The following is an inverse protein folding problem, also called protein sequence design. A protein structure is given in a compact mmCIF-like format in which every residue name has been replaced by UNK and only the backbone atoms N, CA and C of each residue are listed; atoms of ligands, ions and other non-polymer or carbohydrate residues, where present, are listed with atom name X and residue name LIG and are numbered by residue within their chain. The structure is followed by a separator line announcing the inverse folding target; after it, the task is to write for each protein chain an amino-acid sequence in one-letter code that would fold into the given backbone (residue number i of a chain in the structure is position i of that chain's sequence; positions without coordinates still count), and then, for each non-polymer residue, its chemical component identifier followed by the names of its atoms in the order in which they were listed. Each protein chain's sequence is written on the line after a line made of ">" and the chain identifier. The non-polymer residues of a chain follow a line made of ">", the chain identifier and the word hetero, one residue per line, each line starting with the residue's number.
data_IF_733618070305
#
_entry.id   IF_733618070305
#
_cell.length_a   1.000
_cell.length_b   1.000
_cell.length_c   1.000
_cell.angle_alpha   90.00
_cell.angle_beta   90.00
_cell.angle_gamma   90.00
#
_symmetry.space_group_name_H-M   'P 1'
#
loop_
_entity.id
_entity.type
_entity.pdbx_description
1 polymer ?
#
# COMPACT_ATOMS: atom_id res chain seq x y z
N UNK A 1 13.85 11.88 -2.13
CA UNK A 1 12.97 12.78 -2.18
C UNK A 1 11.92 12.67 -0.83
N UNK A 2 12.72 13.88 -1.06
CA UNK A 2 11.90 14.87 0.79
C UNK A 2 10.84 14.82 0.92
N UNK A 3 9.84 15.13 0.02
CA UNK A 3 8.26 14.88 0.05
C UNK A 3 7.71 13.63 0.29
N UNK A 4 8.37 12.76 -0.44
CA UNK A 4 7.97 11.03 -0.66
C UNK A 4 8.06 10.97 1.25
N UNK A 5 9.15 11.06 1.85
CA UNK A 5 10.08 11.30 3.38
C UNK A 5 8.69 11.42 4.01
N UNK A 6 8.35 12.70 3.60
CA UNK A 6 7.57 13.84 4.63
C UNK A 6 6.25 13.09 4.20
N UNK A 7 5.62 12.60 3.66
CA UNK A 7 4.37 11.82 3.40
C UNK A 7 4.45 10.11 3.92
N UNK A 8 5.48 9.63 4.13
CA UNK A 8 5.38 8.63 4.90
C UNK A 8 5.30 9.18 6.19
N UNK A 9 5.99 10.09 6.96
CA UNK A 9 5.94 10.53 8.47
C UNK A 9 4.28 10.71 8.67
N UNK A 10 3.77 11.60 7.44
CA UNK A 10 2.27 11.67 7.43
C UNK A 10 1.43 11.22 7.70
N UNK A 11 1.55 10.16 6.95
CA UNK A 11 0.32 8.83 6.94
C UNK A 11 0.78 7.92 7.89
N UNK A 12 2.25 7.77 8.39
CA UNK A 12 2.28 6.52 9.70
C UNK A 12 1.86 7.22 11.10
N UNK A 13 2.45 8.67 11.23
CA UNK A 13 1.95 8.98 12.18
C UNK A 13 1.49 10.50 12.36
N UNK A 14 0.49 10.57 11.78
CA UNK A 14 0.53 12.36 11.47
C UNK A 14 1.34 13.36 12.05
N UNK A 15 2.80 12.89 11.70
CA UNK A 15 4.12 13.79 11.85
C UNK A 15 4.31 13.35 13.49
N UNK A 16 4.16 12.91 13.49
CA UNK A 16 4.33 11.72 15.18
C UNK A 16 3.47 12.25 16.25
N UNK A 17 2.13 12.80 15.58
CA UNK A 17 1.36 12.79 16.60
C UNK A 17 0.39 11.81 17.20
N UNK A 18 0.17 10.92 16.46
CA UNK A 18 -0.53 9.55 16.51
C UNK A 18 0.10 8.78 18.08
N UNK A 19 -0.96 8.87 19.02
CA UNK A 19 -0.35 8.67 20.35
C UNK A 19 -0.13 7.15 20.65
N UNK A 20 0.95 7.13 21.57
CA UNK A 20 1.13 5.74 21.80
C UNK A 20 -0.04 4.92 22.22
N UNK A 21 -0.17 3.86 22.03
CA UNK A 21 -1.07 2.85 22.49
C UNK A 21 -0.89 1.91 22.84
N UNK A 22 -0.15 0.87 22.52
CA UNK A 22 0.60 -0.15 22.79
C UNK A 22 1.94 -0.40 23.19
N UNK A 23 2.15 -0.88 24.60
CA UNK A 23 3.64 -1.21 25.19
C UNK A 23 3.71 -2.82 24.17
N UNK A 24 5.22 -2.58 23.13
CA UNK A 24 5.51 -3.38 22.34
C UNK A 24 5.66 -4.66 23.16
N UNK A 25 6.57 -4.53 23.80
CA UNK A 25 6.61 -6.09 24.59
C UNK A 25 5.64 -7.07 24.89
N UNK A 26 5.06 -6.29 25.64
CA UNK A 26 3.66 -6.58 26.04
C UNK A 26 2.64 -7.49 24.79
N UNK A 27 2.60 -6.68 23.98
CA UNK A 27 1.88 -6.85 22.68
C UNK A 27 2.37 -7.70 21.74
N UNK A 28 3.54 -7.81 21.68
CA UNK A 28 4.09 -8.82 20.90
C UNK A 28 4.18 -10.44 21.43
N UNK A 29 4.62 -10.30 23.37
CA UNK A 29 4.00 -11.27 23.44
C UNK A 29 2.81 -12.05 24.01
N UNK A 30 1.51 -11.07 23.51
CA UNK A 30 0.76 -11.27 23.43
C UNK A 30 -0.14 -12.17 21.98
N UNK A 31 0.74 -11.93 21.33
CA UNK A 31 0.65 -12.30 19.93
C UNK A 31 1.40 -13.22 19.28
N UNK A 32 2.59 -13.88 20.14
CA UNK A 32 3.12 -14.61 20.45
C UNK A 32 2.38 -16.37 20.95
N UNK A 33 1.77 -15.27 21.66
CA UNK A 33 1.26 -17.10 23.00
C UNK A 33 -0.48 -17.27 22.25
N UNK A 34 -1.21 -16.22 21.65
CA UNK A 34 -2.41 -15.82 21.41
C UNK A 34 -2.90 -15.78 19.82
N UNK A 35 -1.86 -15.79 19.28
CA UNK A 35 -2.34 -15.39 17.51
C UNK A 35 -2.63 -16.77 16.71
N UNK A 36 -3.93 -16.80 16.15
CA UNK A 36 -3.99 -17.55 15.53
C UNK A 36 -3.32 -18.58 14.24
N UNK A 37 -2.43 -17.03 13.39
CA UNK A 37 -1.30 -16.94 12.68
C UNK A 37 0.18 -15.82 12.68
N UNK A 38 1.02 -16.70 12.34
CA UNK A 38 1.94 -15.86 12.06
C UNK A 38 2.58 -16.05 13.45
N UNK A 39 2.32 -16.46 14.19
CA UNK A 39 3.31 -16.47 15.44
C UNK A 39 4.44 -16.56 15.79
N UNK A 40 5.50 -17.00 14.35
CA UNK A 40 7.12 -17.57 14.64
C UNK A 40 6.95 -15.91 13.81
N UNK A 41 6.31 -15.07 13.11
CA UNK A 41 6.66 -14.28 12.80
C UNK A 41 6.84 -12.74 13.89
N UNK A 42 5.73 -13.15 14.28
CA UNK A 42 5.54 -12.15 15.70
C UNK A 42 6.56 -12.18 17.23
N UNK A 43 6.87 -13.95 17.40
CA UNK A 43 8.65 -13.92 17.74
C UNK A 43 9.90 -13.57 17.69
N UNK A 44 10.00 -13.36 16.11
CA UNK A 44 10.93 -12.29 15.50
C UNK A 44 11.01 -10.86 16.00
N UNK A 45 9.75 -10.53 15.53
CA UNK A 45 9.39 -9.17 16.13
C UNK A 45 9.66 -9.09 17.90
N UNK A 46 9.47 -9.66 18.61
CA UNK A 46 9.61 -9.70 20.40
C UNK A 46 11.05 -9.91 19.95
N UNK A 47 12.05 -10.89 20.05
CA UNK A 47 13.18 -10.47 19.68
C UNK A 47 14.23 -10.17 19.37
N UNK A 48 13.98 -9.27 18.15
CA UNK A 48 14.07 -7.94 17.61
C UNK A 48 13.69 -6.73 18.45
N UNK A 49 12.90 -6.77 19.44
CA UNK A 49 12.38 -5.51 20.43
C UNK A 49 13.23 -5.85 21.49
N UNK A 50 13.30 -7.21 22.09
CA UNK A 50 14.62 -7.30 22.88
C UNK A 50 16.18 -7.09 22.85
N UNK A 51 16.39 -7.26 21.71
CA UNK A 51 17.35 -6.77 21.20
C UNK A 51 17.61 -5.25 20.89
N UNK A 52 17.04 -4.63 20.25
CA UNK A 52 16.63 -3.11 20.85
C UNK A 52 17.15 -2.69 21.95
N UNK A 53 16.57 -3.31 22.86
CA UNK A 53 16.89 -2.74 25.12
C UNK A 53 17.81 -3.19 24.60
N UNK A 54 18.95 -4.61 24.57
CA UNK A 54 20.10 -5.10 24.77
C UNK A 54 21.03 -3.82 24.27
N UNK A 55 20.76 -3.41 23.02
CA UNK A 55 22.09 -2.34 22.38
C UNK A 55 22.06 -1.12 22.94
N UNK A 56 21.18 -0.48 24.17
CA UNK A 56 20.77 0.49 24.48
C UNK A 56 20.78 1.80 23.75
N UNK A 57 19.57 1.33 22.46
CA UNK A 57 18.99 2.58 21.19
C UNK A 57 18.26 2.95 21.72
N UNK A 58 17.08 2.17 22.64
CA UNK A 58 15.84 3.01 23.27
C UNK A 58 15.66 2.32 24.60
N UNK A 59 14.95 2.83 25.21
CA UNK A 59 14.39 3.10 26.46
C UNK A 59 13.47 1.69 26.69
N UNK A 60 12.98 1.22 27.68
CA UNK A 60 11.89 0.25 27.96
C UNK A 60 10.39 1.33 27.65
N UNK A 61 10.53 2.11 28.28
CA UNK A 61 9.82 3.39 28.08
C UNK A 61 9.58 4.04 26.76
N UNK A 62 9.99 3.83 26.25
CA UNK A 62 10.09 4.42 24.50
C UNK A 62 9.17 3.63 24.13
N UNK A 63 9.11 2.09 24.22
CA UNK A 63 8.50 1.06 23.74
C UNK A 63 7.40 0.84 23.35
N UNK A 64 6.61 1.89 22.41
CA UNK A 64 5.18 2.16 22.34
C UNK A 64 4.92 2.24 20.39
N UNK A 65 3.87 1.66 20.62
CA UNK A 65 3.45 1.66 19.03
C UNK A 65 1.99 1.13 18.80
N UNK A 66 1.97 0.34 17.57
CA UNK A 66 0.91 -0.48 17.33
C UNK A 66 0.46 -1.46 17.79
N UNK A 67 -0.69 -2.15 18.00
CA UNK A 67 -1.06 -3.16 18.37
C UNK A 67 -0.05 -4.42 17.83
N UNK A 68 0.71 -4.15 16.74
CA UNK A 68 1.18 -5.46 16.13
C UNK A 68 2.62 -5.51 16.20
N UNK A 69 3.52 -4.33 16.68
CA UNK A 69 4.42 -4.11 16.86
C UNK A 69 4.90 -2.51 16.09
N UNK A 70 4.59 -2.35 14.82
CA UNK A 70 5.20 -1.07 14.35
C UNK A 70 5.32 0.33 15.40
N UNK A 71 6.73 0.82 15.67
CA UNK A 71 6.74 1.64 16.52
C UNK A 71 7.56 3.39 15.97
N UNK A 72 7.62 4.05 16.82
CA UNK A 72 7.90 5.56 16.14
C UNK A 72 7.25 6.76 14.92
N UNK A 73 7.87 7.67 14.97
CA UNK A 73 7.56 8.38 13.93
C UNK A 73 7.21 7.64 12.80
N UNK A 74 7.70 6.84 12.25
CA UNK A 74 7.66 5.99 10.43
C UNK A 74 6.92 4.81 10.80
N UNK A 75 7.07 4.04 12.08
CA UNK A 75 5.82 2.62 12.08
C UNK A 75 6.97 1.82 11.60
N UNK A 76 7.93 2.00 11.71
CA UNK A 76 8.90 1.02 11.53
C UNK A 76 8.29 -0.48 12.63
N UNK A 77 8.92 -1.44 12.10
CA UNK A 77 8.98 -2.88 12.41
C UNK A 77 10.07 -3.02 13.20
N UNK A 78 10.11 -3.90 14.71
CA UNK A 78 11.75 -3.87 15.03
C UNK A 78 12.50 -4.51 14.48
N UNK A 79 12.34 -5.83 13.44
CA UNK A 79 13.63 -6.55 13.04
C UNK A 79 13.66 -5.51 11.60
N UNK A 80 12.85 -4.84 11.25
CA UNK A 80 13.06 -3.63 9.83
C UNK A 80 14.41 -2.34 10.47
N UNK A 81 13.96 -1.78 12.07
CA UNK A 81 14.80 -0.86 12.60
C UNK A 81 15.88 -1.67 13.00
N UNK A 82 16.28 -2.56 13.52
CA UNK A 82 17.69 -3.28 13.68
C UNK A 82 18.35 -3.22 12.21
N UNK A 83 17.46 -3.88 11.24
CA UNK A 83 18.01 -3.80 9.46
C UNK A 83 18.52 -2.47 9.02
N UNK A 84 17.76 -1.15 9.00
CA UNK A 84 17.70 0.25 8.41
C UNK A 84 17.22 0.83 9.01
N UNK A 85 17.45 1.30 10.70
CA UNK A 85 17.89 1.94 11.46
C UNK A 85 18.76 3.20 11.25
N UNK A 86 19.22 4.52 11.06
CA UNK A 86 20.15 5.28 10.98
C UNK A 86 20.54 6.25 11.82
N UNK A 87 21.11 6.11 12.66
CA UNK A 87 21.85 7.74 13.08
C UNK A 87 21.72 9.03 12.04
N UNK A 88 20.60 9.55 11.95
CA UNK A 88 20.43 10.97 11.44
C UNK A 88 20.94 11.89 11.86
N UNK A 89 21.51 12.00 12.98
CA UNK A 89 21.91 13.60 14.09
C UNK A 89 22.91 13.22 14.59
N UNK A 90 23.50 12.05 14.68
CA UNK A 90 25.06 11.60 14.68
C UNK A 90 24.94 11.67 16.21
N UNK A 91 24.57 11.55 16.96
CA UNK A 91 24.37 11.17 18.31
C UNK A 91 24.77 9.89 18.66
N UNK A 92 25.55 8.82 18.14
CA UNK A 92 25.55 7.36 17.68
C UNK A 92 24.30 6.27 18.37
N UNK A 93 23.12 6.75 18.28
CA UNK A 93 22.15 6.01 18.34
C UNK A 93 21.39 6.19 17.57
N UNK A 94 19.87 5.48 16.66
CA UNK A 94 18.76 5.33 15.75
C UNK A 94 17.82 5.39 16.90
N UNK A 95 17.12 6.72 17.27
CA UNK A 95 16.19 6.90 17.69
C UNK A 95 14.94 7.91 17.12
N UNK A 96 14.22 6.11 16.56
CA UNK A 96 12.85 6.71 15.84
C UNK A 96 11.90 7.53 16.66
N UNK A 97 12.00 7.22 17.70
CA UNK A 97 10.79 7.53 18.88
C UNK A 97 10.75 9.09 19.37
N UNK A 98 11.86 9.27 19.75
CA UNK A 98 12.03 10.71 20.35
C UNK A 98 13.55 11.91 19.04
N UNK A 99 13.78 11.31 18.15
CA UNK A 99 14.64 11.68 17.17
C UNK A 99 14.27 11.87 15.87
N UNK A 100 13.53 13.14 15.23
CA UNK A 100 13.27 13.23 14.20
C UNK A 100 14.02 13.00 12.59
N UNK A 101 15.13 13.62 12.96
CA UNK A 101 16.39 13.12 12.03
C UNK A 101 16.29 12.12 11.98
N UNK A 102 16.28 10.85 12.74
CA UNK A 102 16.62 9.68 12.93
C UNK A 102 15.52 8.83 12.05
N UNK A 103 14.31 9.21 12.57
CA UNK A 103 13.11 8.56 11.78
C UNK A 103 13.06 9.03 10.27
N UNK A 104 13.36 10.23 10.05
CA UNK A 104 13.50 9.98 8.40
C UNK A 104 14.30 10.08 7.61
N UNK A 105 15.92 9.47 8.35
CA UNK A 105 17.15 9.17 7.54
C UNK A 105 16.61 7.70 7.07
N UNK A 106 16.18 6.63 8.52
CA UNK A 106 16.10 5.80 8.36
C UNK A 106 14.58 5.06 7.67
N UNK A 107 13.57 6.07 7.57
CA UNK A 107 12.73 5.79 6.27
C UNK A 107 13.44 5.92 4.44
N UNK A 108 14.36 7.05 4.46
CA UNK A 108 14.78 7.23 3.84
C UNK A 108 15.62 6.33 2.83
N UNK A 109 16.63 5.54 3.90
CA UNK A 109 17.20 4.65 3.93
C UNK A 109 16.60 2.56 3.44
N UNK A 110 15.13 3.13 4.42
CA UNK A 110 14.53 1.99 3.69
C UNK A 110 14.08 1.93 2.41
N UNK A 111 13.21 3.32 1.96
CA UNK A 111 12.99 3.22 0.56
C UNK A 111 14.17 3.46 -0.33
N UNK A 112 15.48 3.68 -0.31
CA UNK A 112 16.58 3.67 -1.19
C UNK A 112 16.87 1.86 -0.72
N UNK A 113 16.51 1.48 -0.01
CA UNK A 113 17.25 -0.09 -0.46
C UNK A 113 16.01 -0.78 -0.73
N UNK A 114 14.67 -0.40 -1.10
CA UNK A 114 13.74 -1.09 -1.84
C UNK A 114 13.67 -0.11 -2.59
N UNK A 115 14.75 0.19 -3.37
CA UNK A 115 14.82 0.05 -4.62
C UNK A 115 14.44 1.47 -5.10
N UNK A 116 14.62 2.62 -4.60
CA UNK A 116 13.69 4.16 -4.45
C UNK A 116 15.20 4.71 -5.17
N UNK A 117 14.79 5.07 -6.88
CA UNK A 117 15.28 5.89 -7.57
C UNK A 117 15.54 7.39 -7.46
N UNK A 118 16.01 7.97 -7.05
CA UNK A 118 16.33 9.43 -6.71
C UNK A 118 16.49 10.27 -8.59
N UNK A 119 15.45 11.27 -8.92
CA UNK A 119 14.82 12.30 -9.62
C UNK A 119 14.18 11.63 -11.00
N UNK A 120 13.23 10.08 -10.42
CA UNK A 120 12.75 9.24 -11.22
C UNK A 120 11.07 9.69 -10.06
N UNK A 121 9.94 9.47 -11.26
CA UNK A 121 8.79 9.70 -10.70
C UNK A 121 8.32 8.28 -10.23
N UNK A 122 6.71 8.20 -9.45
CA UNK A 122 6.93 6.89 -9.05
C UNK A 122 5.48 6.46 -9.77
N UNK A 123 4.88 7.43 -10.80
CA UNK A 123 4.22 7.43 -12.16
C UNK A 123 3.07 8.69 -12.04
N UNK A 124 1.78 8.61 -12.61
CA UNK A 124 0.81 9.58 -13.17
C UNK A 124 -0.62 8.34 -13.19
N UNK A 125 -1.49 10.07 -13.62
CA UNK A 125 -2.32 9.43 -13.55
C UNK A 125 -3.06 9.21 -15.63
N UNK A 126 -3.39 8.30 -15.90
CA UNK A 126 -3.85 7.94 -17.00
C UNK A 126 -5.33 7.57 -17.26
N UNK A 127 -5.95 7.85 -18.56
CA UNK A 127 -6.87 7.86 -18.83
C UNK A 127 -6.97 6.38 -19.31
N UNK A 128 -7.97 5.78 -19.37
CA UNK A 128 -7.92 3.81 -20.01
C UNK A 128 -9.29 4.24 -20.63
N UNK A 129 -8.83 3.80 -21.92
CA UNK A 129 -9.91 3.82 -23.14
C UNK A 129 -11.57 3.28 -22.78
N UNK A 130 -12.89 3.20 -23.00
CA UNK A 130 -13.74 2.50 -23.01
C UNK A 130 -13.57 1.29 -23.42
N UNK A 131 -13.78 0.06 -22.71
CA UNK A 131 -13.88 -1.43 -23.04
C UNK A 131 -12.17 -1.72 -23.14
N UNK A 132 -11.68 -1.29 -22.70
CA UNK A 132 -10.11 -2.04 -22.15
C UNK A 132 -10.26 -3.22 -21.30
N UNK A 133 -9.38 -4.17 -22.05
CA UNK A 133 -9.29 -5.62 -21.75
C UNK A 133 -7.98 -5.99 -21.38
N UNK A 134 -7.25 -4.75 -21.92
CA UNK A 134 -6.12 -5.63 -21.42
C UNK A 134 -5.08 -5.94 -19.95
N UNK A 135 -3.79 -5.87 -20.03
CA UNK A 135 -3.63 -6.58 -18.55
C UNK A 135 -3.61 -4.90 -17.69
N UNK A 136 -3.74 -5.22 -16.32
CA UNK A 136 -3.88 -4.53 -15.14
C UNK A 136 -3.14 -4.86 -13.98
N UNK A 137 -2.89 -4.10 -12.89
CA UNK A 137 -2.12 -4.61 -12.03
C UNK A 137 -0.34 -4.01 -11.95
N UNK A 138 -0.03 -3.58 -10.49
CA UNK A 138 1.22 -3.21 -10.36
C UNK A 138 2.19 -3.93 -10.76
N UNK A 139 2.05 -5.40 -10.99
CA UNK A 139 3.22 -6.25 -11.21
C UNK A 139 3.21 -6.91 -12.76
N UNK A 140 2.01 -6.17 -13.19
CA UNK A 140 1.98 -6.31 -14.79
C UNK A 140 2.62 -5.28 -15.31
N UNK A 141 3.96 -5.51 -15.96
CA UNK A 141 4.65 -4.21 -16.19
C UNK A 141 5.20 -4.37 -17.89
N UNK A 142 5.20 -3.54 -18.09
CA UNK A 142 5.33 -3.08 -19.68
C UNK A 142 5.85 -1.90 -20.21
N UNK A 143 6.61 -2.07 -21.30
CA UNK A 143 7.05 -0.43 -21.75
C UNK A 143 6.08 0.32 -22.09
N UNK A 144 6.53 1.36 -21.81
CA UNK A 144 5.35 2.65 -21.64
C UNK A 144 4.84 2.72 -22.86
N UNK A 145 5.26 2.72 -24.05
CA UNK A 145 4.82 2.14 -26.01
C UNK A 145 3.63 1.16 -26.25
N UNK A 146 3.75 0.43 -25.28
CA UNK A 146 2.79 -0.81 -24.75
C UNK A 146 1.83 -0.20 -24.72
N UNK A 147 1.39 0.53 -23.45
CA UNK A 147 0.29 1.44 -22.76
C UNK A 147 -0.10 2.25 -24.25
N UNK A 148 0.30 2.58 -24.46
CA UNK A 148 0.57 3.77 -25.72
C UNK A 148 -0.64 3.34 -26.64
N UNK A 149 -0.03 1.92 -27.07
CA UNK A 149 -0.82 0.57 -28.14
C UNK A 149 -1.85 0.74 -28.00
N UNK A 150 -2.25 0.50 -26.31
CA UNK A 150 -3.38 -0.09 -25.89
C UNK A 150 -4.65 1.01 -25.44
N UNK A 151 -4.00 2.30 -26.22
CA UNK A 151 -4.92 3.72 -26.18
C UNK A 151 -4.61 4.24 -24.97
N UNK A 152 -4.03 4.06 -23.86
CA UNK A 152 -3.86 4.56 -22.24
C UNK A 152 -3.33 5.76 -22.65
N UNK A 153 -3.90 7.11 -22.74
CA UNK A 153 -3.34 8.62 -22.63
C UNK A 153 -2.55 9.20 -20.91
N UNK A 154 -2.09 9.91 -21.40
CA UNK A 154 -2.15 10.81 -20.26
C UNK A 154 -2.82 11.72 -19.93
N UNK A 155 -3.41 11.97 -18.59
CA UNK A 155 -4.65 13.27 -18.25
C UNK A 155 -4.04 14.25 -17.83
N UNK A 156 -4.75 15.51 -18.33
CA UNK A 156 -4.32 16.41 -19.29
C UNK A 156 -3.28 17.20 -20.55
N UNK A 157 -3.30 15.35 -21.39
CA UNK A 157 -2.48 15.20 -22.65
C UNK A 157 -0.76 15.30 -22.63
N UNK A 158 -0.65 15.07 -23.99
CA UNK A 158 1.09 14.60 -24.34
C UNK A 158 1.31 13.34 -24.43
N UNK A 159 2.66 12.56 -24.52
CA UNK A 159 2.77 10.94 -24.59
C UNK A 159 2.97 10.79 -23.27
N UNK A 160 2.71 9.30 -23.30
CA UNK A 160 3.20 8.67 -21.57
C UNK A 160 4.56 8.97 -21.71
N UNK A 161 5.41 9.10 -20.56
CA UNK A 161 6.78 9.06 -20.43
C UNK A 161 7.36 8.27 -19.56
N UNK A 162 8.28 8.15 -18.94
CA UNK A 162 8.72 7.33 -18.22
C UNK A 162 10.01 6.30 -17.89
N UNK A 163 10.96 6.44 -17.10
CA UNK A 163 12.09 5.35 -17.63
C UNK A 163 11.78 4.10 -17.08
N UNK A 164 11.43 2.94 -18.34
CA UNK A 164 11.34 1.96 -17.70
C UNK A 164 10.02 1.04 -17.44
N UNK A 165 9.68 -0.36 -17.34
CA UNK A 165 8.32 -1.04 -17.43
C UNK A 165 7.55 0.06 -16.09
N UNK A 166 6.67 -0.13 -16.33
CA UNK A 166 5.22 0.37 -15.94
C UNK A 166 4.31 -0.49 -15.81
N UNK A 167 3.49 -0.42 -14.65
CA UNK A 167 2.39 -1.12 -14.90
C UNK A 167 0.79 -0.84 -14.38
N UNK A 168 -0.17 -0.71 -15.02
CA UNK A 168 -1.84 -0.19 -15.00
C UNK A 168 -2.08 -0.31 -13.74
N UNK A 169 -2.09 0.45 -12.62
CA UNK A 169 -3.30 0.03 -11.61
C UNK A 169 -4.44 0.88 -12.00
N UNK A 170 -5.82 0.10 -11.84
CA UNK A 170 -6.81 0.37 -11.83
C UNK A 170 -7.31 0.47 -9.81
N UNK A 171 -7.26 1.43 -8.94
CA UNK A 171 -7.76 0.81 -7.48
C UNK A 171 -8.85 0.96 -7.63
N UNK A 172 -9.92 1.62 -8.68
CA UNK A 172 -11.35 1.62 -8.75
C UNK A 172 -12.23 0.74 -9.36
N UNK A 173 -11.38 0.17 -10.26
CA UNK A 173 -12.15 -1.05 -11.60
C UNK A 173 -11.93 -0.13 -12.46
N UNK A 174 -12.58 -0.75 -13.49
CA UNK A 174 -12.74 0.29 -14.79
C UNK A 174 -13.95 1.39 -14.69
N UNK A 175 -13.66 2.50 -15.60
CA UNK A 175 -14.44 4.06 -15.09
C UNK A 175 -14.23 5.07 -14.02
N UNK A 176 -13.13 4.32 -13.03
CA UNK A 176 -12.18 4.99 -12.21
C UNK A 176 -10.92 5.41 -12.70
N UNK A 177 -10.97 6.35 -12.03
CA UNK A 177 -8.97 6.95 -12.05
C UNK A 177 -7.74 5.51 -12.50
N UNK A 178 -6.86 5.96 -13.19
CA UNK A 178 -6.00 4.88 -13.99
C UNK A 178 -4.71 5.69 -13.85
N UNK A 179 -3.42 4.54 -13.08
CA UNK A 179 -2.16 5.19 -12.89
C UNK A 179 -1.11 4.45 -13.52
N UNK A 180 -0.02 4.95 -14.37
CA UNK A 180 0.65 4.16 -14.89
C UNK A 180 1.86 4.54 -13.77
N UNK A 181 2.26 3.35 -13.07
CA UNK A 181 2.88 2.99 -11.78
C UNK A 181 4.79 2.39 -12.31
N UNK A 182 5.43 2.99 -11.82
CA UNK A 182 7.06 2.67 -11.83
C UNK A 182 8.00 2.03 -10.69
N UNK A 183 8.72 1.94 -10.65
CA UNK A 183 9.90 1.00 -9.60
C UNK A 183 9.61 2.00 -8.19
N UNK A 184 9.81 3.58 -8.25
CA UNK A 184 8.81 4.28 -6.66
C UNK A 184 7.99 3.84 -6.25
N UNK A 185 6.94 3.53 -7.19
CA UNK A 185 5.76 3.02 -6.62
C UNK A 185 5.66 1.68 -5.77
N UNK A 186 6.47 0.76 -6.55
CA UNK A 186 6.92 -0.37 -5.76
C UNK A 186 7.99 -0.03 -4.67
N UNK A 187 8.66 0.96 -4.39
CA UNK A 187 9.21 1.01 -2.80
C UNK A 187 8.39 1.76 -2.12
N UNK A 188 7.28 2.30 -2.76
CA UNK A 188 6.54 2.71 -1.30
C UNK A 188 5.41 1.68 -1.18
N UNK A 189 5.24 0.62 -1.85
CA UNK A 189 4.37 -0.38 -2.25
C UNK A 189 5.00 -1.14 -0.93
N UNK A 190 6.12 -1.30 -0.93
CA UNK A 190 7.17 -2.00 0.01
C UNK A 190 6.93 -2.02 1.39
N UNK A 191 6.74 -0.93 2.13
CA UNK A 191 6.66 -0.22 3.33
C UNK A 191 5.18 -1.17 3.55
N UNK A 192 4.38 -1.29 3.02
CA UNK A 192 2.48 -1.54 4.09
C UNK A 192 2.09 -3.12 3.39
N UNK A 193 2.53 -3.18 2.13
CA UNK A 193 2.22 -3.93 1.39
C UNK A 193 0.81 -3.86 0.54
N UNK A 194 0.31 -2.39 0.48
CA UNK A 194 -0.86 -2.44 0.38
C UNK A 194 -1.01 -1.39 -1.47
N UNK A 195 -1.48 -1.64 -2.41
CA UNK A 195 -1.70 -0.64 -3.44
C UNK A 195 -2.21 0.69 -3.23
N UNK A 196 -2.97 0.61 -1.96
CA UNK A 196 -4.03 1.66 -1.52
C UNK A 196 -3.32 2.84 -0.62
N UNK A 197 -2.28 2.09 0.13
CA UNK A 197 -0.96 2.88 1.18
C UNK A 197 -0.39 3.98 0.14
N UNK A 198 0.57 2.85 -1.07
CA UNK A 198 1.41 3.34 -2.08
C UNK A 198 0.72 4.72 -2.85
N UNK A 199 -0.44 3.85 -3.40
CA UNK A 199 -0.88 5.21 -4.16
C UNK A 199 -1.22 6.71 -2.88
N UNK A 200 -1.86 6.61 -2.05
CA UNK A 200 -1.85 7.71 -1.01
C UNK A 200 -0.80 8.42 -0.61
N UNK A 201 0.62 7.13 -0.36
CA UNK A 201 2.08 8.27 -0.59
C UNK A 201 2.24 8.51 -1.84
N UNK A 202 1.89 7.92 -2.73
CA UNK A 202 2.40 8.46 -4.15
C UNK A 202 2.04 10.06 -4.73
N UNK A 203 0.64 10.36 -4.28
CA UNK A 203 -0.47 11.65 -4.72
C UNK A 203 -0.14 12.05 -3.70
N UNK A 204 0.13 11.91 -2.40
CA UNK A 204 0.69 12.98 -1.42
C UNK A 204 2.14 13.64 -1.40
N UNK A 205 2.91 12.76 -1.77
CA UNK A 205 3.77 13.26 -2.28
C UNK A 205 3.92 14.43 -3.80
N UNK A 206 3.12 13.99 -4.29
CA UNK A 206 3.15 14.93 -5.44
C UNK A 206 2.22 16.27 -4.77
N UNK A 207 1.23 16.09 -4.00
CA UNK A 207 0.40 17.38 -3.23
C UNK A 207 1.67 18.38 -2.79
N UNK A 208 2.43 17.75 -2.42
CA UNK A 208 3.43 18.67 -1.47
C UNK A 208 4.27 19.14 -2.31
N UNK A 209 4.96 18.20 -3.52
CA UNK A 209 5.48 19.44 -4.92
C UNK A 209 4.17 20.58 -5.42
N UNK A 210 3.22 20.57 -5.05
CA UNK A 210 1.96 21.52 -5.36
C UNK A 210 1.70 20.97 -6.74
N UNK A 211 1.71 20.16 -7.17
CA UNK A 211 1.11 18.93 -8.45
C UNK A 211 -0.25 19.20 -8.02
N UNK A 212 -1.16 18.98 -9.00
CA UNK A 212 -2.32 18.98 -8.90
C UNK A 212 -3.27 17.59 -8.46
N UNK A 213 -4.26 17.38 -8.27
CA UNK A 213 -4.67 16.03 -7.70
C UNK A 213 -5.19 15.27 -8.66
N UNK A 214 -5.75 13.95 -8.30
CA UNK A 214 -6.33 13.25 -8.71
C UNK A 214 -7.35 14.35 -9.62
N UNK A 215 -7.56 13.99 -11.23
CA UNK A 215 -8.42 14.35 -11.80
C UNK A 215 -9.70 13.51 -11.83
N UNK A 216 -9.47 12.23 -12.24
CA UNK A 216 -10.23 11.50 -12.70
C UNK A 216 -11.60 11.21 -11.49
N UNK A 217 -13.03 10.68 -12.19
CA UNK A 217 -13.87 10.63 -11.23
C UNK A 217 -13.59 9.51 -10.46
N UNK A 218 -13.58 9.39 -9.01
CA UNK A 218 -14.19 8.30 -8.37
C UNK A 218 -15.36 7.80 -8.09
N UNK A 219 -15.80 6.19 -8.27
CA UNK A 219 -17.09 6.14 -7.85
C UNK A 219 -17.66 5.73 -6.64
N UNK A 220 -18.62 7.07 -6.42
CA UNK A 220 -18.87 7.49 -5.04
C UNK A 220 -20.35 6.88 -5.05
N UNK A 221 -20.97 6.63 -5.77
CA UNK A 221 -22.16 5.33 -6.38
C UNK A 221 -21.89 4.28 -5.54
N UNK A 222 -21.02 3.40 -5.15
CA UNK A 222 -21.03 2.23 -4.80
C UNK A 222 -19.37 2.01 -3.94
N UNK A 223 -19.86 2.29 -2.27
CA UNK A 223 -19.01 2.16 -1.36
C UNK A 223 -18.15 0.82 -1.23
N UNK A 224 -16.64 1.14 -1.29
CA UNK A 224 -15.64 -0.15 -1.13
C UNK A 224 -15.46 -0.82 0.08
N UNK A 225 -15.22 -2.30 0.18
CA UNK A 225 -15.23 -3.22 1.08
C UNK A 225 -14.43 -3.33 1.73
N UNK A 226 -14.68 -3.50 3.34
CA UNK A 226 -13.80 -3.50 4.03
C UNK A 226 -13.14 -5.19 3.39
N UNK A 227 -11.72 -5.38 4.72
CA UNK A 227 -11.16 -6.75 4.49
C UNK A 227 -12.33 -7.59 4.41
N UNK A 228 -13.24 -8.17 5.58
CA UNK A 228 -14.03 -8.85 5.34
C UNK A 228 -15.00 -8.96 4.68
N UNK A 229 -15.79 -8.18 4.05
CA UNK A 229 -16.73 -8.21 3.11
C UNK A 229 -15.85 -8.88 1.92
N UNK A 230 -14.63 -8.21 1.23
CA UNK A 230 -13.50 -8.82 0.22
C UNK A 230 -13.88 -10.66 0.39
N UNK A 231 -13.63 -10.83 1.84
CA UNK A 231 -13.20 -12.35 1.78
C UNK A 231 -14.94 -12.98 2.27
N UNK A 232 -15.60 -12.51 2.32
CA UNK A 232 -17.41 -12.84 1.86
C UNK A 232 -17.45 -13.02 0.67
N UNK A 233 -17.09 -12.00 -0.03
CA UNK A 233 -16.67 -11.70 -1.28
C UNK A 233 -16.87 -12.57 -2.36
N UNK A 234 -15.19 -13.08 -2.39
CA UNK A 234 -14.41 -14.02 -2.70
C UNK A 234 -14.94 -15.16 -2.56
N UNK A 235 -15.62 -15.79 -0.95
CA UNK A 235 -16.50 -17.05 -0.87
C UNK A 235 -17.65 -16.92 -1.67
N UNK A 236 -18.78 -16.27 -2.11
CA UNK A 236 -19.86 -15.94 -2.85
C UNK A 236 -19.16 -16.35 -4.11
N UNK A 237 -18.44 -15.71 -4.70
CA UNK A 237 -17.46 -16.26 -6.14
C UNK A 237 -17.41 -17.23 -6.20
N UNK A 238 -16.46 -17.97 -5.55
CA UNK A 238 -16.33 -19.61 -5.10
C UNK A 238 -17.40 -20.34 -5.02
N UNK A 239 -18.32 -20.34 -4.15
CA UNK A 239 -19.51 -21.01 -4.34
C UNK A 239 -20.39 -21.25 -5.65
N UNK A 240 -20.08 -19.71 -6.32
CA UNK A 240 -21.06 -19.91 -8.06
C UNK A 240 -19.88 -20.35 -8.74
N UNK A 241 -18.71 -21.06 -8.79
CA UNK A 241 -17.89 -21.60 -9.50
C UNK A 241 -16.22 -20.81 -9.77
N UNK A 242 -16.63 -19.51 -9.90
CA UNK A 242 -15.80 -18.59 -10.03
C UNK A 242 -14.41 -19.34 -9.35
N UNK A 243 -12.84 -19.50 -10.22
CA UNK A 243 -12.06 -19.40 -9.47
C UNK A 243 -11.04 -18.12 -9.05
N UNK A 244 -11.06 -17.84 -7.79
CA UNK A 244 -10.84 -16.46 -7.21
C UNK A 244 -9.53 -16.59 -6.56
N UNK A 245 -9.07 -18.11 -5.93
CA UNK A 245 -8.00 -18.57 -5.01
C UNK A 245 -8.64 -18.53 -4.03
N UNK A 246 -7.50 -18.23 -3.14
CA UNK A 246 -8.00 -18.36 -1.54
C UNK A 246 -8.82 -17.02 -1.18
N UNK A 247 -9.95 -17.08 0.00
CA UNK A 247 -10.17 -15.85 0.42
C UNK A 247 -9.56 -15.24 1.71
N UNK A 248 -9.06 -14.53 0.84
CA UNK A 248 -7.67 -13.48 1.90
C UNK A 248 -8.43 -12.60 2.11
N UNK A 249 -8.48 -11.48 1.14
CA UNK A 249 -9.56 -10.07 1.09
C UNK A 249 -8.48 -9.53 0.50
N UNK A 250 -7.72 -10.05 -0.36
CA UNK A 250 -6.75 -9.59 -1.61
C UNK A 250 -7.93 -9.68 -2.68
N UNK A 251 -7.76 -8.46 -3.27
CA UNK A 251 -8.74 -8.39 -4.52
C UNK A 251 -7.42 -8.27 -5.85
N UNK A 252 -7.10 -9.37 -6.18
CA UNK A 252 -6.34 -9.88 -7.58
C UNK A 252 -6.85 -9.89 -8.78
N UNK A 253 -6.27 -10.38 -10.01
CA UNK A 253 -6.73 -10.20 -11.48
C UNK A 253 -7.89 -11.33 -11.43
N UNK A 254 -7.82 -12.34 -10.78
CA UNK A 254 -9.03 -13.71 -10.93
C UNK A 254 -10.27 -12.66 -10.16
N UNK A 255 -10.19 -12.07 -9.22
CA UNK A 255 -11.28 -12.18 -8.42
C UNK A 255 -12.24 -10.85 -8.98
N UNK A 256 -10.91 -9.87 -9.72
CA UNK A 256 -11.69 -8.58 -10.69
C UNK A 256 -12.13 -9.47 -11.83
N UNK A 257 -11.60 -10.61 -12.64
CA UNK A 257 -12.45 -11.09 -14.00
C UNK A 257 -13.58 -11.45 -13.24
N UNK A 258 -13.50 -12.12 -12.12
CA UNK A 258 -15.00 -12.98 -11.75
C UNK A 258 -15.93 -11.97 -11.57
N UNK A 259 -15.39 -10.82 -10.52
CA UNK A 259 -16.64 -9.67 -10.45
C UNK A 259 -17.24 -9.28 -11.78
N UNK A 260 -16.24 -8.78 -13.41
CA UNK A 260 -16.68 -8.55 -14.24
C UNK A 260 -17.70 -9.56 -14.88
N UNK A 261 -17.78 -11.09 -15.02
CA UNK A 261 -18.44 -11.85 -15.78
C UNK A 261 -19.98 -11.65 -14.76
N UNK A 262 -19.77 -11.72 -13.41
CA UNK A 262 -20.95 -11.03 -12.34
C UNK A 262 -21.89 -10.13 -12.93
N UNK A 263 -21.05 -8.70 -12.80
CA UNK A 263 -21.29 -7.50 -13.42
C UNK A 263 -22.16 -7.78 -14.81
N UNK A 264 -21.37 -8.36 -15.96
CA UNK A 264 -22.55 -8.69 -16.84
C UNK A 264 -23.62 -9.57 -16.92
N UNK A 265 -23.37 -10.51 -15.77
CA UNK A 265 -24.99 -11.52 -15.82
C UNK A 265 -25.76 -10.70 -14.96
N UNK A 266 -25.43 -9.44 -14.27
CA UNK A 266 -26.81 -8.96 -13.55
C UNK A 266 -26.59 -7.49 -14.39
N UNK A 267 -26.36 -7.41 -15.11
CA UNK A 267 -26.73 -6.11 -16.59
C UNK A 267 -26.11 -4.90 -15.92
N UNK A 268 -25.04 -4.77 -14.89
CA UNK A 268 -24.26 -4.22 -14.56
C UNK A 268 -23.14 -3.76 -15.44
N UNK A 269 -22.51 -2.18 -15.22
CA UNK A 269 -21.18 -1.87 -15.80
C UNK A 269 -20.42 -2.82 -15.58
N UNK A 270 -19.52 -3.43 -16.25
CA UNK A 270 -18.76 -4.26 -16.32
C UNK A 270 -16.96 -3.41 -15.51
N UNK A 271 -17.14 -3.21 -14.25
CA UNK A 271 -15.82 -2.29 -13.46
C UNK A 271 -14.94 -3.22 -13.16
N UNK A 272 -15.05 -4.57 -12.49
CA UNK A 272 -14.52 -5.74 -11.87
C UNK A 272 -14.48 -4.66 -10.74
N UNK A 273 -14.68 -4.15 -9.56
CA UNK A 273 -14.60 -3.39 -8.54
C UNK A 273 -15.27 -3.91 -7.35
N UNK A 274 -14.48 -4.49 -6.64
CA UNK A 274 -15.38 -4.98 -5.51
C UNK A 274 -15.76 -4.16 -4.26
N UNK A 275 -17.43 -3.42 -4.66
CA UNK A 275 -17.94 -2.74 -4.31
C UNK A 275 -19.43 -3.56 -3.96
N UNK A 276 -20.17 -2.40 -3.07
CA UNK A 276 -21.02 -2.82 -2.21
C UNK A 276 -22.42 -3.04 -3.07
N UNK A 277 -21.97 -2.60 -4.28
CA UNK A 277 -23.19 -3.32 -4.88
C UNK A 277 -23.27 -4.61 -5.63
N UNK A 278 -22.02 -4.99 -5.76
CA UNK A 278 -21.72 -6.59 -6.36
C UNK A 278 -22.25 -7.53 -5.37
N UNK A 279 -21.54 -7.01 -4.18
CA UNK A 279 -21.75 -7.79 -2.86
C UNK A 279 -23.16 -8.10 -2.53
N UNK A 280 -24.07 -7.31 -2.73
CA UNK A 280 -25.55 -7.04 -2.12
C UNK A 280 -26.18 -7.71 -3.06
N UNK A 281 -25.80 -8.05 -4.35
CA UNK A 281 -26.69 -8.54 -5.29
C UNK A 281 -26.10 -10.34 -5.14
N UNK A 282 -24.76 -10.70 -4.88
CA UNK A 282 -24.81 -12.01 -4.34
C UNK A 282 -25.00 -12.36 -3.34
N UNK A 283 -25.56 -11.28 -2.44
CA UNK A 283 -25.87 -11.85 -0.94
C UNK A 283 -27.47 -11.90 -1.35
N UNK A 284 -28.33 -11.57 -2.21
CA UNK A 284 -29.47 -11.35 -2.49
C UNK A 284 -29.85 -13.05 -2.86
N UNK A 285 -28.73 -13.80 -3.69
CA UNK A 285 -29.60 -14.64 -4.69
C UNK A 285 -28.27 -16.04 -4.46
#
# INVERSE_FOLDING_TARGET
>A
DRYAIAAVWGVESDFGKAGKKFYLPQALSTLVCMADRRQAYFRGELMSTLKILQRGDLEAADLWGSWAGAFGHTQFMPSTYLRLGVDGDGDGRSDLVNSVPDALHSTANYLRKSGWATGAGWGYEVEVPPGYSGPSGRTSKHPVSFWEGHGVRKVGGGGLSGAGAAGLLLPAGKGGPGFLVFKNYDAAYSYNGSDAYALAISILTDKLKGKPGVQGQWPTDDLGLSRNERRELQRLLTARGYDVGEPDGAVGAKTRSAIMQIEAQLGMPQRGRPGMKVLNALRAR
#
